data_IF_931134807129
#
_entry.id   IF_931134807129
#
_cell.length_a   1.000
_cell.length_b   1.000
_cell.length_c   1.000
_cell.angle_alpha   90.00
_cell.angle_beta   90.00
_cell.angle_gamma   90.00
#
_symmetry.space_group_name_H-M   'P 1'
#
loop_
_entity.id
_entity.type
_entity.pdbx_description
1 polymer ?
#
# COMPACT_ATOMS: atom_id res chain seq x y z
N UNK A 1 22.13 16.09 1.90
CA UNK A 1 20.85 15.30 1.88
C UNK A 1 20.02 14.19 0.83
N UNK A 2 20.73 13.17 0.78
CA UNK A 2 20.22 12.44 0.16
C UNK A 2 18.74 11.86 0.79
N UNK A 3 17.74 11.91 -0.53
CA UNK A 3 16.44 11.84 -0.46
C UNK A 3 15.95 10.25 -0.73
N UNK A 4 15.78 9.30 0.16
CA UNK A 4 15.54 7.68 -0.03
C UNK A 4 14.19 7.97 -1.49
N UNK A 5 14.27 6.67 -1.84
CA UNK A 5 13.62 6.40 -2.83
C UNK A 5 12.25 5.64 -2.18
N UNK A 6 10.81 6.24 -2.89
CA UNK A 6 9.99 5.91 -2.23
C UNK A 6 9.98 4.04 -1.97
N UNK A 7 9.76 3.70 -3.59
CA UNK A 7 9.66 1.97 -3.23
C UNK A 7 8.21 1.55 -3.21
N UNK A 8 7.07 2.17 -3.13
CA UNK A 8 5.87 2.00 -3.30
C UNK A 8 5.55 0.77 -4.37
N UNK A 9 4.91 -0.37 -4.42
CA UNK A 9 4.48 -0.86 -5.50
C UNK A 9 2.99 0.05 -6.08
N UNK A 10 3.84 0.46 -7.61
CA UNK A 10 2.65 0.92 -8.68
C UNK A 10 1.75 0.16 -8.71
N UNK A 11 0.23 0.79 -9.22
CA UNK A 11 -0.39 -0.23 -10.13
C UNK A 11 -0.36 -1.03 -11.24
N UNK A 12 0.84 -0.32 -12.19
CA UNK A 12 1.63 -1.27 -13.37
C UNK A 12 2.41 -2.39 -12.83
N UNK A 13 2.68 -2.55 -11.42
CA UNK A 13 3.46 -4.01 -10.81
C UNK A 13 4.86 -3.11 -10.22
N UNK A 14 5.50 -2.13 -10.89
CA UNK A 14 6.44 -1.45 -10.74
C UNK A 14 7.15 -0.68 -9.39
N UNK A 15 8.07 -0.48 -9.09
CA UNK A 15 8.66 0.20 -7.53
C UNK A 15 8.66 1.64 -7.86
N UNK A 16 8.04 2.51 -7.39
CA UNK A 16 7.73 4.01 -7.50
C UNK A 16 9.40 4.95 -6.99
N UNK A 17 9.90 5.55 -8.02
CA UNK A 17 11.12 5.84 -8.10
C UNK A 17 11.02 7.44 -7.71
N UNK A 18 10.39 7.80 -7.11
CA UNK A 18 9.91 9.21 -6.90
C UNK A 18 10.76 9.14 -5.26
N UNK A 19 11.20 10.30 -5.26
CA UNK A 19 11.69 10.87 -4.21
C UNK A 19 11.12 11.05 -3.20
N UNK A 20 10.95 9.99 -2.05
CA UNK A 20 10.56 10.36 -0.37
C UNK A 20 10.42 11.51 -0.17
N UNK A 21 9.66 11.85 0.23
CA UNK A 21 9.76 13.21 1.51
C UNK A 21 10.59 13.06 2.57
N UNK A 22 10.90 14.01 2.76
CA UNK A 22 12.24 14.12 4.00
C UNK A 22 11.41 14.08 5.10
N UNK A 23 12.15 13.16 6.02
CA UNK A 23 11.60 12.66 7.33
C UNK A 23 10.27 11.41 6.81
N UNK A 24 10.25 10.80 5.86
CA UNK A 24 9.20 9.65 5.63
C UNK A 24 9.81 9.02 4.28
N UNK A 25 9.12 7.40 4.54
CA UNK A 25 9.60 6.51 3.73
C UNK A 25 9.16 6.36 2.15
N UNK A 26 7.91 7.21 2.32
CA UNK A 26 7.37 7.32 0.93
C UNK A 26 7.26 8.94 -0.19
N UNK A 27 7.02 8.77 -1.15
CA UNK A 27 6.36 10.12 -2.08
C UNK A 27 5.24 10.75 -1.60
N UNK A 28 5.13 12.41 -2.17
CA UNK A 28 3.58 12.66 -1.67
C UNK A 28 2.87 11.94 -2.57
N UNK A 29 2.63 11.15 -3.56
CA UNK A 29 1.85 10.76 -4.14
C UNK A 29 1.72 8.86 -2.89
N UNK A 30 2.29 8.67 -2.61
CA UNK A 30 2.13 7.48 -1.51
C UNK A 30 2.53 7.94 0.14
N UNK A 31 1.83 9.08 0.01
CA UNK A 31 1.97 9.70 1.63
C UNK A 31 0.68 9.82 2.43
N UNK A 32 -0.14 8.98 2.77
CA UNK A 32 -1.15 9.00 3.13
C UNK A 32 -1.75 7.39 3.67
N UNK A 33 -2.69 7.60 4.44
CA UNK A 33 -3.60 6.35 4.41
C UNK A 33 -4.16 5.56 3.18
N UNK A 34 -4.39 6.29 2.48
CA UNK A 34 -5.00 6.50 0.91
C UNK A 34 -4.72 6.28 -0.45
N UNK A 35 -3.20 5.21 -0.14
CA UNK A 35 -3.20 5.36 -1.71
C UNK A 35 -3.95 3.99 -2.18
N UNK A 36 -4.83 4.86 -3.17
CA UNK A 36 -6.14 3.47 -3.70
C UNK A 36 -5.06 2.33 -3.90
N UNK A 37 -4.00 1.82 -4.26
CA UNK A 37 -3.32 0.38 -3.69
C UNK A 37 -3.55 0.23 -2.17
N UNK A 38 -3.17 0.97 -1.09
CA UNK A 38 -3.25 0.40 0.14
C UNK A 38 -4.82 0.42 1.06
N UNK A 39 -5.88 0.46 -0.02
CA UNK A 39 -7.51 0.80 0.63
C UNK A 39 -7.70 -0.45 -0.26
N UNK A 40 -7.23 -1.35 -1.61
CA UNK A 40 -7.67 -1.90 -2.22
C UNK A 40 -7.01 -3.55 -1.72
N UNK A 41 -5.89 -3.47 -0.95
CA UNK A 41 -4.90 -4.56 -0.17
C UNK A 41 -5.79 -4.62 1.42
N UNK A 42 -6.12 -3.23 2.01
CA UNK A 42 -7.18 -3.63 3.12
C UNK A 42 -8.49 -4.27 2.54
N UNK A 43 -9.19 -4.11 1.68
CA UNK A 43 -9.91 -4.88 1.13
C UNK A 43 -10.25 -6.08 0.80
N UNK A 44 -9.12 -6.54 0.30
CA UNK A 44 -8.53 -8.00 -0.04
C UNK A 44 -8.62 -8.73 1.54
N UNK A 45 -7.83 -7.97 2.22
CA UNK A 45 -7.35 -8.89 3.06
C UNK A 45 -8.89 -8.93 3.69
N UNK A 46 -10.16 -7.99 3.94
CA UNK A 46 -10.98 -7.94 4.96
C UNK A 46 -11.96 -9.25 4.21
N UNK A 47 -12.09 -8.76 2.87
CA UNK A 47 -12.99 -9.93 2.69
C UNK A 47 -12.57 -11.42 1.98
N UNK A 48 -11.00 -11.80 2.44
CA UNK A 48 -10.68 -12.71 2.79
C UNK A 48 -10.75 -13.31 3.75
N UNK A 49 -10.37 -12.65 4.74
CA UNK A 49 -10.78 -12.55 6.63
C UNK A 49 -12.02 -13.09 6.96
N UNK A 50 -13.47 -12.64 5.73
CA UNK A 50 -14.48 -12.80 5.78
C UNK A 50 -14.78 -13.78 5.25
N UNK A 51 -14.40 -14.08 4.24
CA UNK A 51 -14.39 -15.16 3.76
C UNK A 51 -14.61 -16.85 4.75
N UNK A 52 -12.62 -16.34 5.58
CA UNK A 52 -12.28 -17.72 5.83
C UNK A 52 -13.01 -17.89 7.54
N UNK A 53 -13.66 -16.52 7.94
CA UNK A 53 -14.67 -16.75 9.07
C UNK A 53 -15.66 -17.57 8.67
N UNK A 54 -16.82 -17.21 7.48
CA UNK A 54 -17.58 -17.85 6.63
C UNK A 54 -17.39 -19.43 6.68
N UNK A 55 -16.25 -19.74 6.42
CA UNK A 55 -15.79 -21.50 6.14
C UNK A 55 -15.32 -22.08 7.48
N UNK A 56 -14.74 -21.16 8.54
CA UNK A 56 -15.02 -21.74 9.83
C UNK A 56 -16.16 -22.27 10.67
N UNK A 57 -17.84 -20.97 9.67
CA UNK A 57 -18.88 -21.32 10.44
C UNK A 57 -19.80 -22.35 10.17
N UNK A 58 -19.00 -23.27 8.84
CA UNK A 58 -19.92 -24.30 8.39
C UNK A 58 -19.39 -25.37 8.57
#
# INVERSE_FOLDING_TARGET
MTQSKCGAPTQSGQRCQNKAVIGTSRCSKHQGPLSAYGVQQRKKKEAEAKLKKLRKKR
#
